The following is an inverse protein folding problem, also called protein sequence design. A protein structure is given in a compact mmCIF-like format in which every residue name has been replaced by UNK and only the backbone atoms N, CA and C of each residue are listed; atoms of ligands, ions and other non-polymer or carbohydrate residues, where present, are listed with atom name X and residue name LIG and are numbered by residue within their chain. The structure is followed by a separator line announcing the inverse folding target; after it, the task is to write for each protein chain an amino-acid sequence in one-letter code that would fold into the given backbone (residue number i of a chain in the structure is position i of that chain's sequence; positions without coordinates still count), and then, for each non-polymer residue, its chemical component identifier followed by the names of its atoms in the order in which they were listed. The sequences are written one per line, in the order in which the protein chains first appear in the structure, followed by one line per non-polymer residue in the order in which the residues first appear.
data_IF_839057774499
#
_entry.id   IF_839057774499
#
_cell.length_a   1.000
_cell.length_b   1.000
_cell.length_c   1.000
_cell.angle_alpha   90.00
_cell.angle_beta   90.00
_cell.angle_gamma   90.00
#
_symmetry.space_group_name_H-M   'P 1'
#
loop_
_entity.id
_entity.type
_entity.pdbx_description
1 polymer ?
#
# COMPACT_ATOMS: atom_id res chain seq x y z
N UNK A 1 9.11 6.19 14.95
CA UNK A 1 8.08 7.24 14.61
C UNK A 1 7.19 7.21 13.12
N UNK A 2 6.24 7.78 13.24
CA UNK A 2 4.90 7.42 12.16
C UNK A 2 5.15 8.73 11.67
N UNK A 3 5.60 9.07 10.02
CA UNK A 3 5.56 10.44 9.93
C UNK A 3 4.12 10.04 8.42
N UNK A 4 3.19 11.05 8.96
CA UNK A 4 2.08 11.00 7.62
C UNK A 4 2.91 11.71 6.53
N UNK A 5 2.21 10.93 4.97
CA UNK A 5 2.87 11.51 4.15
C UNK A 5 1.97 12.31 3.45
N UNK A 6 2.38 13.60 2.99
CA UNK A 6 0.91 14.23 1.79
C UNK A 6 1.29 13.29 0.60
N UNK A 7 0.08 12.93 0.44
CA UNK A 7 0.19 12.48 -1.13
C UNK A 7 -0.51 12.90 -2.28
N UNK A 8 -0.67 14.42 -1.90
CA UNK A 8 -1.59 15.21 -2.89
C UNK A 8 -0.71 15.46 -4.24
N UNK A 9 0.23 15.55 -4.42
CA UNK A 9 1.26 15.39 -5.85
C UNK A 9 1.93 13.80 -5.81
N UNK A 10 1.40 13.32 -5.22
CA UNK A 10 1.95 11.52 -5.83
C UNK A 10 0.64 11.03 -6.61
N UNK A 11 0.88 10.64 -7.71
CA UNK A 11 0.48 9.72 -8.44
C UNK A 11 0.46 8.46 -8.19
N UNK A 12 -0.44 7.12 -7.93
CA UNK A 12 0.12 6.10 -7.33
C UNK A 12 -0.66 4.72 -8.75
N UNK A 13 0.26 3.89 -8.90
CA UNK A 13 -0.39 2.84 -9.88
C UNK A 13 -0.22 1.98 -8.85
N UNK A 14 -0.82 0.10 -9.23
CA UNK A 14 -1.03 -1.05 -8.62
C UNK A 14 0.25 -1.66 -9.41
N UNK A 15 1.07 -1.96 -8.14
CA UNK A 15 2.37 -2.42 -9.38
C UNK A 15 2.19 -4.07 -9.27
N UNK A 16 1.52 -4.62 -7.87
CA UNK A 16 1.14 -5.90 -7.28
C UNK A 16 0.20 -5.94 -6.41
N UNK A 17 -0.87 -6.98 -6.90
CA UNK A 17 -2.07 -6.96 -6.36
C UNK A 17 -2.23 -7.26 -5.06
N UNK A 18 -3.07 -7.23 -3.97
CA UNK A 18 -2.84 -7.29 -2.75
C UNK A 18 -2.64 -8.94 -2.32
N UNK A 19 -1.77 -9.11 -1.69
CA UNK A 19 -1.30 -10.21 -0.83
C UNK A 19 -1.50 -10.46 0.80
N UNK A 20 -2.01 -11.01 0.84
CA UNK A 20 -2.33 -11.32 2.65
C UNK A 20 -0.56 -11.92 3.02
N UNK A 21 -0.17 -10.93 4.63
CA UNK A 21 1.00 -10.62 4.81
C UNK A 21 0.79 -12.14 5.90
N UNK A 22 2.03 -13.03 5.87
CA UNK A 22 2.06 -13.70 6.70
C UNK A 22 3.37 -13.70 7.61
N UNK A 23 3.13 -14.43 8.60
CA UNK A 23 4.27 -14.57 9.86
C UNK A 23 5.09 -15.42 9.16
N UNK A 24 6.59 -15.24 8.91
CA UNK A 24 7.49 -15.87 8.47
C UNK A 24 7.82 -17.49 9.45
N UNK A 25 7.65 -17.51 10.58
CA UNK A 25 7.67 -18.30 11.50
C UNK A 25 6.72 -19.48 11.44
N UNK A 26 5.62 -19.00 11.78
CA UNK A 26 4.58 -19.81 11.84
C UNK A 26 4.06 -19.92 10.67
N UNK A 27 3.66 -19.29 10.04
CA UNK A 27 3.22 -19.04 8.60
C UNK A 27 1.67 -18.63 8.78
N UNK A 28 0.89 -18.03 9.55
CA UNK A 28 -0.25 -17.71 9.47
C UNK A 28 -0.22 -16.15 9.49
N UNK A 29 -1.37 -15.68 8.96
CA UNK A 29 -1.98 -14.59 8.24
C UNK A 29 -1.09 -13.35 9.61
N UNK A 30 -0.94 -12.31 9.65
CA UNK A 30 -0.90 -11.29 10.24
C UNK A 30 -1.86 -10.81 10.38
N UNK A 31 -2.21 -9.94 11.67
CA UNK A 31 -3.54 -8.60 11.66
C UNK A 31 -2.84 -7.59 12.18
N UNK A 32 -3.33 -6.59 12.35
CA UNK A 32 -3.06 -5.60 13.33
C UNK A 32 -3.80 -5.42 14.60
N UNK A 33 -3.30 -4.43 15.29
CA UNK A 33 -4.22 -4.16 16.93
C UNK A 33 -5.37 -4.61 16.95
N UNK A 34 -6.19 -4.46 15.80
CA UNK A 34 -7.39 -4.26 15.97
C UNK A 34 -8.02 -5.77 15.88
N UNK A 35 -6.99 -6.86 15.16
CA UNK A 35 -7.60 -7.98 14.42
C UNK A 35 -7.48 -7.98 13.02
N UNK A 36 -7.78 -7.14 12.25
CA UNK A 36 -7.72 -7.23 10.70
C UNK A 36 -6.63 -7.43 9.88
N UNK A 37 -6.71 -8.76 9.16
CA UNK A 37 -5.64 -9.40 8.51
C UNK A 37 -4.83 -8.11 7.66
N UNK A 38 -3.81 -8.35 7.96
CA UNK A 38 -2.48 -7.39 6.92
C UNK A 38 -2.53 -7.89 5.54
N UNK A 39 -3.02 -6.97 4.75
CA UNK A 39 -2.35 -7.23 3.24
C UNK A 39 -1.44 -6.51 2.81
N UNK A 40 -0.26 -6.69 1.78
CA UNK A 40 0.79 -5.54 1.55
C UNK A 40 -0.11 -5.94 -0.32
N UNK A 41 0.26 -4.33 -0.66
CA UNK A 41 -0.05 -3.94 -1.96
C UNK A 41 1.73 -3.30 -2.73
N UNK A 42 1.93 -3.78 -3.66
CA UNK A 42 2.95 -2.86 -4.57
C UNK A 42 2.57 -2.33 -5.05
N UNK A 43 3.03 -0.43 -4.82
CA UNK A 43 2.22 0.26 -5.80
C UNK A 43 3.81 1.31 -6.21
N UNK A 44 3.46 1.69 -7.48
CA UNK A 44 4.16 2.67 -8.00
C UNK A 44 4.00 4.11 -7.88
N UNK A 45 4.88 4.58 -7.17
CA UNK A 45 4.39 6.19 -6.47
C UNK A 45 5.62 7.02 -7.54
N UNK A 46 4.45 8.16 -8.03
CA UNK A 46 4.76 8.93 -8.98
C UNK A 46 4.96 10.07 -8.99
N UNK A 47 6.23 10.98 -8.62
CA UNK A 47 6.09 12.34 -8.72
C UNK A 47 7.35 13.27 -9.55
N UNK A 48 7.18 14.20 -10.13
CA UNK A 48 8.14 14.96 -10.32
C UNK A 48 9.15 14.69 -11.32
N UNK A 49 8.27 13.98 -12.38
CA UNK A 49 9.21 12.84 -13.03
C UNK A 49 10.04 11.61 -12.66
N UNK A 50 10.00 11.32 -11.45
CA UNK A 50 10.43 10.12 -10.49
C UNK A 50 9.53 9.07 -10.47
N UNK A 51 9.77 7.78 -10.11
CA UNK A 51 9.01 6.52 -10.22
C UNK A 51 9.85 5.64 -9.34
N UNK A 52 9.08 5.10 -7.86
CA UNK A 52 9.38 4.66 -7.01
C UNK A 52 8.97 3.10 -6.74
N UNK A 53 8.86 1.65 -7.01
CA UNK A 53 8.45 0.93 -6.29
C UNK A 53 7.84 0.47 -4.76
N UNK A 54 6.83 1.02 -3.91
CA UNK A 54 6.61 1.31 -2.70
C UNK A 54 5.92 -0.17 -2.20
N UNK A 55 6.14 -1.29 -0.94
CA UNK A 55 5.55 -1.87 -0.59
C UNK A 55 4.73 -1.43 0.55
N UNK A 56 3.19 -1.18 0.73
CA UNK A 56 2.18 -0.82 1.50
C UNK A 56 1.44 -1.87 2.18
N UNK A 57 1.05 -1.73 3.22
CA UNK A 57 0.88 -2.54 4.36
C UNK A 57 -1.04 -1.85 4.46
N UNK A 58 -1.95 -2.64 4.15
CA UNK A 58 -2.92 -2.10 4.53
C UNK A 58 -3.84 -3.30 5.43
N UNK A 59 -4.72 -2.63 6.39
CA UNK A 59 -5.87 -3.90 7.14
C UNK A 59 -7.12 -4.24 6.01
N UNK A 60 -7.09 -5.19 6.36
CA UNK A 60 -8.30 -5.78 5.06
C UNK A 60 -7.54 -6.05 3.78
N UNK A 61 -8.40 -6.76 3.14
CA UNK A 61 -8.19 -6.86 1.67
C UNK A 61 -8.84 -5.74 0.51
N UNK A 62 -7.74 -5.22 0.35
CA UNK A 62 -8.29 -4.33 -0.81
C UNK A 62 -9.53 -5.06 -2.12
N UNK A 63 -10.37 -4.26 -2.31
CA UNK A 63 -11.22 -4.68 -3.76
C UNK A 63 -11.13 -3.86 -4.56
N UNK A 64 -10.88 -4.32 -5.87
CA UNK A 64 -11.30 -3.90 -7.31
C UNK A 64 -9.52 -3.57 -7.68
N UNK A 65 -8.79 -3.58 -6.92
CA UNK A 65 -6.82 -3.17 -7.52
C UNK A 65 -6.76 -4.72 -8.19
N UNK A 66 -6.15 -3.83 -9.74
CA UNK A 66 -5.66 -4.57 -10.98
C UNK A 66 -4.40 -3.86 -11.38
N UNK A 67 -3.58 -5.04 -11.48
CA UNK A 67 -1.88 -4.57 -11.77
C UNK A 67 -2.17 -3.52 -12.90
N UNK A 68 -1.56 -2.42 -12.71
CA UNK A 68 -1.54 -1.04 -13.92
C UNK A 68 -2.41 0.08 -13.73
N UNK A 69 -3.80 0.10 -12.73
CA UNK A 69 -4.10 0.44 -12.72
C UNK A 69 -4.16 1.51 -11.73
N UNK A 70 -4.74 3.09 -11.72
CA UNK A 70 -4.44 4.05 -10.82
C UNK A 70 -5.38 3.36 -9.60
N UNK A 71 -4.29 4.24 -8.27
CA UNK A 71 -5.33 3.77 -7.06
C UNK A 71 -5.14 4.98 -6.15
N UNK A 72 -6.30 5.30 -4.99
CA UNK A 72 -5.80 6.03 -4.50
C UNK A 72 -5.82 5.67 -2.85
N UNK A 73 -4.37 6.54 -1.80
CA UNK A 73 -4.11 5.85 -1.28
C UNK A 73 -4.19 7.11 0.28
N UNK A 74 -5.12 6.22 0.95
CA UNK A 74 -5.49 7.25 2.12
C UNK A 74 -4.96 6.61 3.60
N UNK A 75 -4.91 7.93 4.03
CA UNK A 75 -3.87 7.66 5.51
C UNK A 75 -2.11 6.71 5.60
N UNK A 76 -1.52 7.72 4.06
CA UNK A 76 -0.04 6.52 3.85
C UNK A 76 0.53 7.21 5.18
N UNK A 77 1.34 6.56 5.81
CA UNK A 77 2.34 6.64 6.67
C UNK A 77 3.40 6.25 6.79
N UNK A 78 4.64 6.40 6.50
CA UNK A 78 5.81 6.23 6.50
C UNK A 78 6.91 6.16 8.26
N UNK A 79 6.94 4.89 7.99
CA UNK A 79 7.52 4.75 9.82
C UNK A 79 9.18 4.37 9.41
N UNK A 80 10.13 4.89 9.53
CA UNK A 80 11.73 3.93 9.34
C UNK A 80 11.78 3.29 10.22
N UNK A 81 12.48 2.79 10.14
CA UNK A 81 13.23 1.53 11.25
C UNK A 81 14.97 1.24 11.07
N UNK A 82 15.33 0.70 11.44
CA UNK A 82 16.84 0.58 12.03
C UNK A 82 16.78 -0.56 13.27
N UNK A 83 17.43 -1.63 12.47
CA UNK A 83 17.85 -3.27 13.21
C UNK A 83 19.16 -3.50 12.71
N UNK A 84 19.75 -3.30 13.90
CA UNK A 84 21.73 -3.23 13.45
C UNK A 84 22.11 -2.22 12.81
N UNK A 85 22.89 -2.65 12.08
CA UNK A 85 23.26 -1.83 10.23
C UNK A 85 22.58 -1.89 9.17
N UNK A 86 21.29 -2.27 9.70
CA UNK A 86 20.31 -2.24 8.50
C UNK A 86 19.41 -0.90 8.66
N UNK A 87 18.46 -0.25 7.71
CA UNK A 87 17.69 0.43 8.07
C UNK A 87 17.01 0.19 6.93
N UNK A 88 15.71 1.12 6.51
CA UNK A 88 14.60 1.40 6.07
C UNK A 88 13.24 1.46 6.17
N UNK A 89 12.47 2.04 5.35
CA UNK A 89 10.95 2.39 5.78
C UNK A 89 9.97 2.06 5.30
N UNK A 90 8.79 1.63 6.13
CA UNK A 90 8.08 0.58 6.34
C UNK A 90 6.82 1.56 5.78
N UNK A 91 5.82 1.11 4.58
CA UNK A 91 4.88 1.98 4.44
C UNK A 91 3.43 1.17 4.80
N UNK A 92 2.39 2.04 5.80
CA UNK A 92 1.11 1.44 6.01
C UNK A 92 0.02 2.82 5.15
N UNK A 93 -0.51 1.86 5.04
CA UNK A 93 -2.21 3.08 4.84
C UNK A 93 -3.33 2.57 5.29
N UNK A 94 -4.04 3.35 5.62
CA UNK A 94 -5.61 3.08 6.58
C UNK A 94 -6.60 2.07 4.96
N UNK A 95 -6.49 2.52 3.95
CA UNK A 95 -7.20 2.20 2.93
C UNK A 95 -6.94 2.42 1.61
N UNK A 96 -6.45 1.57 0.97
CA UNK A 96 -6.12 1.70 -0.57
C UNK A 96 -7.55 0.97 -2.00
N UNK A 97 -7.78 2.18 -2.56
CA UNK A 97 -8.48 2.10 -3.19
C UNK A 97 -8.31 1.68 -4.92
N UNK A 98 -9.66 1.40 -6.04
CA UNK A 98 -9.23 1.63 -7.39
C UNK A 98 -10.06 2.94 -7.71
N UNK A 99 -8.65 3.55 -8.04
CA UNK A 99 -9.35 4.77 -8.39
C UNK A 99 -9.63 5.08 -9.72
N UNK A 100 -10.14 4.02 -10.49
CA UNK A 100 -10.64 4.43 -11.96
C UNK A 100 -11.49 4.26 -11.72
N UNK A 101 -12.29 5.47 -12.93
CA UNK A 101 -13.35 6.28 -12.35
C UNK A 101 -14.69 5.46 -12.79
N UNK A 102 -15.61 5.95 -12.41
CA UNK A 102 -16.76 4.85 -12.37
C UNK A 102 -17.55 4.82 -13.93
N UNK A 103 -17.03 5.86 -14.39
CA UNK A 103 -17.55 6.14 -15.59
C UNK A 103 -16.81 4.99 -16.71
N UNK A 104 -15.81 5.08 -16.61
CA UNK A 104 -14.88 4.04 -17.47
C UNK A 104 -15.09 2.95 -17.29
N UNK A 105 -15.53 2.47 -16.38
CA UNK A 105 -15.71 0.94 -15.47
C UNK A 105 -17.17 0.62 -16.28
N UNK A 106 -17.96 1.49 -16.27
CA UNK A 106 -19.29 1.38 -16.63
C UNK A 106 -19.35 0.88 -18.44
N UNK A 107 -18.40 1.80 -19.17
CA UNK A 107 -18.20 1.91 -20.29
C UNK A 107 -17.32 0.54 -21.31
N UNK A 108 -16.83 0.14 -20.10
CA UNK A 108 -16.09 -1.23 -20.54
C UNK A 108 -16.67 -2.58 -20.33
#
# INVERSE_FOLDING_TARGET
MKLPVDTSAIAFLCAVEAEPVVDFETKRPRADENGEPLYMVQLIAMSDGAADIIAVKVPGQPSGLRQGHPVKVTGLVAQPWTMGDRSGVAFRAARIESAVPQAQAKAS
#
